data_IF_809261918027
#
_entry.id   IF_809261918027
#
_cell.length_a   1.000
_cell.length_b   1.000
_cell.length_c   1.000
_cell.angle_alpha   90.00
_cell.angle_beta   90.00
_cell.angle_gamma   90.00
#
_symmetry.space_group_name_H-M   'P 1'
#
loop_
_entity.id
_entity.type
_entity.pdbx_description
1 polymer ?
#
# COMPACT_ATOMS: atom_id res chain seq x y z
N UNK A 1 50.98 -8.93 -14.87
CA UNK A 1 49.25 -9.21 -15.01
C UNK A 1 48.35 -9.58 -13.79
N UNK A 2 47.69 -8.72 -13.76
CA UNK A 2 46.97 -8.63 -12.95
C UNK A 2 46.24 -7.27 -13.78
N UNK A 3 44.39 -7.43 -13.79
CA UNK A 3 43.88 -6.55 -15.12
C UNK A 3 43.30 -5.19 -14.40
N UNK A 4 43.37 -4.15 -15.49
CA UNK A 4 43.34 -3.27 -15.35
C UNK A 4 41.60 -3.35 -15.17
N UNK A 5 40.92 -2.37 -13.85
CA UNK A 5 39.56 -2.50 -13.79
C UNK A 5 39.25 -0.65 -14.77
N UNK A 6 38.48 -0.48 -15.68
CA UNK A 6 38.23 0.14 -15.81
C UNK A 6 36.97 1.27 -15.20
N UNK A 7 37.90 2.18 -14.74
CA UNK A 7 37.17 3.82 -13.91
C UNK A 7 36.67 4.26 -14.75
N UNK A 8 35.31 3.80 -14.90
CA UNK A 8 34.12 4.04 -15.32
C UNK A 8 32.92 4.99 -14.67
N UNK A 9 33.69 6.09 -13.51
CA UNK A 9 33.03 6.40 -12.58
C UNK A 9 33.67 8.18 -12.99
N UNK A 10 33.19 8.84 -14.28
CA UNK A 10 33.63 10.33 -14.16
C UNK A 10 33.13 10.21 -15.68
N UNK A 11 31.11 10.95 -15.13
CA UNK A 11 30.43 11.83 -16.30
C UNK A 11 29.29 12.44 -15.23
N UNK A 12 29.52 12.86 -14.49
CA UNK A 12 28.83 13.78 -13.86
C UNK A 12 29.07 15.27 -13.47
N UNK A 13 30.00 15.74 -14.01
CA UNK A 13 30.51 16.79 -14.03
C UNK A 13 29.99 18.01 -14.99
N UNK A 14 29.11 18.38 -15.39
CA UNK A 14 28.79 19.72 -16.53
C UNK A 14 28.84 20.65 -16.01
N UNK A 15 29.06 21.46 -17.25
CA UNK A 15 29.45 22.93 -17.19
C UNK A 15 28.61 23.84 -15.84
N UNK A 16 29.31 25.09 -15.08
CA UNK A 16 28.73 25.35 -14.11
C UNK A 16 27.30 26.37 -14.81
N UNK A 17 25.62 26.33 -14.78
CA UNK A 17 24.75 27.07 -15.31
C UNK A 17 24.09 25.99 -15.75
N UNK A 18 24.00 24.61 -16.07
CA UNK A 18 23.38 23.75 -16.57
C UNK A 18 22.79 23.16 -14.91
N UNK A 19 21.58 23.28 -14.36
CA UNK A 19 20.85 22.42 -13.94
C UNK A 19 20.70 21.08 -14.35
N UNK A 20 21.52 20.06 -13.72
CA UNK A 20 21.34 18.74 -14.31
C UNK A 20 19.86 17.78 -13.82
N UNK A 21 19.13 18.27 -14.94
CA UNK A 21 18.09 17.93 -14.72
C UNK A 21 18.17 16.08 -13.97
N UNK A 22 18.39 16.29 -12.75
CA UNK A 22 18.59 14.51 -11.84
C UNK A 22 17.21 13.85 -12.95
N UNK A 23 17.79 13.24 -13.72
CA UNK A 23 16.62 12.55 -14.35
C UNK A 23 16.54 10.92 -13.98
N UNK A 24 15.36 11.57 -12.87
CA UNK A 24 15.31 10.35 -12.06
C UNK A 24 15.12 9.16 -12.79
N UNK A 25 15.62 8.28 -12.32
CA UNK A 25 15.07 6.76 -13.03
C UNK A 25 13.40 6.51 -12.85
N UNK A 26 12.51 6.38 -14.09
CA UNK A 26 10.99 5.55 -13.92
C UNK A 26 11.69 4.11 -13.17
N UNK A 27 10.72 4.12 -12.37
CA UNK A 27 10.65 2.83 -11.99
C UNK A 27 9.32 1.95 -12.72
N UNK A 28 9.82 0.97 -12.96
CA UNK A 28 9.10 -0.30 -14.42
C UNK A 28 7.77 -0.41 -13.06
N UNK A 29 8.15 -0.70 -11.79
CA UNK A 29 7.19 -1.56 -10.60
C UNK A 29 6.15 -0.34 -10.03
N UNK A 30 5.16 -0.84 -9.71
CA UNK A 30 4.17 -0.23 -8.78
C UNK A 30 4.75 -0.21 -7.63
N UNK A 31 4.77 1.29 -7.23
CA UNK A 31 5.68 1.93 -6.17
C UNK A 31 4.49 2.80 -5.18
N UNK A 32 4.15 2.44 -3.66
CA UNK A 32 4.12 3.13 -2.91
C UNK A 32 4.97 3.91 -2.12
N UNK A 33 5.05 5.32 -1.94
CA UNK A 33 5.68 6.34 -1.17
C UNK A 33 5.03 6.62 -0.05
N UNK A 34 5.42 6.36 1.47
CA UNK A 34 4.34 6.87 2.29
C UNK A 34 5.47 7.79 2.96
N UNK A 35 5.33 8.89 3.48
CA UNK A 35 5.77 10.04 4.53
C UNK A 35 4.50 10.76 5.62
N UNK A 36 5.11 10.83 6.65
CA UNK A 36 4.16 11.40 7.82
C UNK A 36 4.58 12.99 7.22
N UNK A 37 3.24 13.88 7.67
CA UNK A 37 2.92 15.18 7.43
C UNK A 37 4.26 16.42 7.98
N UNK A 38 4.78 16.10 9.20
CA UNK A 38 5.74 16.41 10.11
C UNK A 38 7.18 15.85 9.97
N UNK A 39 7.01 14.56 8.68
CA UNK A 39 8.52 13.98 8.84
C UNK A 39 9.47 15.13 7.93
N UNK A 40 10.45 15.15 8.31
CA UNK A 40 11.82 15.80 7.79
C UNK A 40 12.04 15.91 6.34
N UNK A 41 11.53 14.57 5.75
CA UNK A 41 11.68 14.87 4.01
C UNK A 41 10.42 14.96 3.44
N UNK A 42 9.61 15.04 4.29
CA UNK A 42 8.09 14.88 3.37
C UNK A 42 8.00 15.97 2.26
N UNK A 43 8.88 17.44 2.29
CA UNK A 43 8.95 17.93 0.84
C UNK A 43 9.86 17.15 -0.57
N UNK A 44 10.74 16.29 0.08
CA UNK A 44 11.59 15.91 -0.68
C UNK A 44 10.72 14.39 -1.29
N UNK A 45 9.71 13.82 -0.60
CA UNK A 45 9.08 12.82 -1.19
C UNK A 45 7.89 13.22 -2.05
N UNK A 46 7.31 14.24 -2.22
CA UNK A 46 6.46 15.05 -2.58
C UNK A 46 7.06 15.20 -4.09
N UNK A 47 8.61 15.59 -4.22
CA UNK A 47 9.16 16.14 -5.02
C UNK A 47 9.80 14.64 -6.31
N UNK A 48 9.86 13.30 -5.75
CA UNK A 48 10.27 12.36 -5.51
C UNK A 48 8.77 11.79 -6.71
N UNK A 49 7.94 11.81 -6.25
CA UNK A 49 6.71 11.53 -6.48
C UNK A 49 5.94 12.17 -8.01
N UNK A 50 6.67 13.44 -7.72
CA UNK A 50 6.19 14.42 -9.19
C UNK A 50 6.84 14.11 -10.44
N UNK A 51 8.09 13.46 -10.20
CA UNK A 51 8.97 12.83 -11.26
C UNK A 51 8.63 11.44 -11.52
N UNK A 52 7.64 10.90 -10.70
CA UNK A 52 7.19 9.29 -11.20
C UNK A 52 6.34 9.01 -11.89
N UNK A 53 6.05 7.77 -12.34
CA UNK A 53 4.98 7.52 -13.40
C UNK A 53 3.52 7.41 -12.02
N UNK A 54 3.00 8.66 -12.40
CA UNK A 54 1.42 8.31 -11.61
C UNK A 54 0.89 7.62 -11.84
N UNK A 55 0.21 6.50 -12.80
CA UNK A 55 -0.40 5.43 -12.83
C UNK A 55 0.38 4.42 -12.27
N UNK A 56 1.43 4.25 -12.33
CA UNK A 56 2.34 2.98 -10.81
C UNK A 56 2.88 3.84 -9.56
N UNK A 57 2.63 4.66 -9.37
CA UNK A 57 3.12 5.58 -7.87
C UNK A 57 1.89 6.05 -7.61
N UNK A 58 1.83 5.42 -5.86
CA UNK A 58 1.16 5.90 -4.98
C UNK A 58 1.61 6.52 -4.01
N UNK A 59 1.12 7.67 -3.39
CA UNK A 59 1.59 8.60 -2.17
C UNK A 59 0.62 8.71 -1.39
N UNK A 60 1.31 8.19 0.01
CA UNK A 60 0.29 8.45 1.28
C UNK A 60 1.05 9.16 2.16
N UNK A 61 0.57 10.84 2.35
CA UNK A 61 1.11 11.68 3.53
C UNK A 61 0.43 11.20 4.73
N UNK A 62 0.42 10.95 6.14
CA UNK A 62 -0.15 10.89 7.21
C UNK A 62 0.08 12.13 7.69
N UNK A 63 -1.23 12.40 8.15
CA UNK A 63 -1.30 14.00 8.77
C UNK A 63 -0.99 13.62 10.84
N UNK A 64 -0.57 14.94 11.26
CA UNK A 64 0.33 15.18 12.44
C UNK A 64 1.54 14.22 12.61
N UNK A 65 1.78 13.04 11.71
CA UNK A 65 2.95 12.09 12.18
C UNK A 65 4.01 12.90 11.72
N UNK A 66 5.16 12.50 12.20
CA UNK A 66 6.69 12.23 12.29
C UNK A 66 7.03 11.39 11.51
N UNK A 67 7.45 10.13 12.46
CA UNK A 67 7.95 8.53 11.61
C UNK A 67 6.24 7.85 11.96
N UNK A 68 6.29 7.19 10.29
CA UNK A 68 4.43 6.36 10.14
C UNK A 68 4.52 5.16 11.02
N UNK A 69 6.01 4.58 10.99
CA UNK A 69 6.19 3.04 11.96
C UNK A 69 6.54 3.13 13.14
N UNK A 70 6.43 4.09 13.67
CA UNK A 70 6.72 4.31 15.53
C UNK A 70 5.43 5.40 15.61
N UNK A 71 4.68 6.35 15.26
CA UNK A 71 3.76 6.74 15.57
C UNK A 71 2.61 6.00 14.90
N UNK A 72 2.14 5.66 14.00
CA UNK A 72 1.04 5.18 13.25
C UNK A 72 1.08 3.85 12.36
N UNK A 73 2.07 2.93 13.26
CA UNK A 73 1.96 1.24 12.39
C UNK A 73 0.71 0.62 11.41
N UNK A 74 -0.39 1.07 12.54
CA UNK A 74 -1.67 0.72 12.70
C UNK A 74 -2.66 1.06 10.99
N UNK A 75 -2.14 2.43 10.84
CA UNK A 75 -2.52 2.98 9.58
C UNK A 75 -2.00 2.63 8.24
N UNK A 76 -1.13 2.21 8.46
CA UNK A 76 0.42 2.09 7.56
C UNK A 76 0.51 0.63 7.12
N UNK A 77 -0.08 -0.01 7.47
CA UNK A 77 -0.54 -1.42 7.38
C UNK A 77 -1.18 -1.58 6.85
N UNK A 78 -2.54 -0.92 7.26
CA UNK A 78 -3.99 -0.89 6.31
C UNK A 78 -3.70 -0.27 5.11
N UNK A 79 -3.08 0.60 4.90
CA UNK A 79 -2.62 1.17 3.30
C UNK A 79 -2.04 0.15 2.35
N UNK A 80 -1.05 -0.16 3.13
CA UNK A 80 0.16 -1.57 2.57
C UNK A 80 -0.82 -2.56 2.42
N UNK A 81 -1.59 -2.68 2.99
CA UNK A 81 -2.42 -4.34 2.40
C UNK A 81 -3.32 -4.00 1.47
N UNK A 82 -4.12 -2.63 1.82
CA UNK A 82 -4.51 -2.57 0.45
C UNK A 82 -3.98 -2.57 -0.63
N UNK A 83 -2.60 -1.97 -0.89
CA UNK A 83 -1.72 -1.87 -1.76
C UNK A 83 -1.40 -3.13 -2.46
N UNK A 84 -0.94 -4.29 -1.98
CA UNK A 84 -0.95 -5.44 -2.05
C UNK A 84 -2.18 -6.27 -2.17
N UNK A 85 -3.02 -5.81 -2.30
CA UNK A 85 -4.72 -6.22 -2.86
C UNK A 85 -4.81 -5.73 -4.29
N UNK A 86 -4.52 -4.85 -4.13
CA UNK A 86 -4.31 -3.86 -5.55
C UNK A 86 -3.61 -4.56 -6.44
N UNK A 87 -2.73 -4.86 -6.17
CA UNK A 87 -1.79 -6.14 -6.76
C UNK A 87 -1.88 -7.30 -7.50
N UNK A 88 -2.99 -7.78 -6.88
CA UNK A 88 -3.76 -9.19 -6.76
C UNK A 88 -2.58 -10.04 -6.11
N UNK A 89 -2.37 -9.50 -4.91
CA UNK A 89 -1.42 -10.20 -3.47
C UNK A 89 -2.70 -9.90 -2.77
N UNK A 90 -2.73 -11.39 -1.41
CA UNK A 90 -3.28 -11.57 -0.09
C UNK A 90 -4.86 -10.89 -0.19
N UNK A 91 -5.15 -11.53 -1.58
CA UNK A 91 -6.55 -11.61 -2.07
C UNK A 91 -7.60 -12.07 -0.73
N UNK A 92 -7.00 -13.24 -0.06
CA UNK A 92 -7.79 -14.14 0.92
C UNK A 92 -7.50 -13.09 2.42
N UNK A 93 -6.50 -12.40 3.02
CA UNK A 93 -6.46 -11.68 3.85
C UNK A 93 -7.80 -10.40 3.94
N UNK A 94 -8.92 -10.49 4.95
CA UNK A 94 -9.81 -9.62 5.26
C UNK A 94 -9.40 -8.05 5.77
N UNK A 95 -9.19 -7.61 4.99
CA UNK A 95 -8.82 -6.20 5.39
C UNK A 95 -9.37 -5.42 6.39
N UNK A 96 -10.45 -5.70 6.67
CA UNK A 96 -11.11 -5.06 7.66
C UNK A 96 -11.12 -6.01 9.10
N UNK A 97 -9.94 -5.28 9.93
CA UNK A 97 -9.92 -5.79 11.26
C UNK A 97 -11.62 -5.37 11.72
N UNK A 98 -12.14 -6.59 12.13
CA UNK A 98 -13.60 -6.48 12.41
C UNK A 98 -13.08 -5.76 13.79
N UNK A 99 -13.81 -4.31 13.78
CA UNK A 99 -14.14 -4.03 15.21
C UNK A 99 -14.57 -4.86 16.78
N UNK A 100 -14.05 -4.67 17.10
CA UNK A 100 -13.75 -5.93 18.38
C UNK A 100 -14.99 -4.87 19.45
N UNK A 101 -15.57 -4.12 18.70
CA UNK A 101 -17.17 -3.87 19.82
C UNK A 101 -17.31 -4.80 20.57
N UNK A 102 -16.80 -4.60 21.94
CA UNK A 102 -17.13 -4.63 23.01
C UNK A 102 -19.04 -4.89 23.01
N UNK A 103 -19.45 -6.43 22.73
CA UNK A 103 -20.62 -6.43 23.21
C UNK A 103 -20.72 -7.54 24.65
N UNK A 104 -20.88 -6.35 25.51
CA UNK A 104 -21.39 -7.36 26.97
C UNK A 104 -23.04 -7.29 26.25
N UNK A 105 -23.38 -8.34 25.97
CA UNK A 105 -24.66 -8.61 25.48
C UNK A 105 -24.52 -10.04 25.46
N UNK A 106 -24.54 -10.62 26.57
CA UNK A 106 -25.14 -12.16 26.75
C UNK A 106 -26.17 -12.40 25.31
N UNK A 107 -26.00 -13.47 24.67
CA UNK A 107 -26.86 -13.22 23.66
C UNK A 107 -26.54 -14.49 22.30
N UNK A 108 -26.45 -15.70 22.34
CA UNK A 108 -25.97 -16.86 21.42
C UNK A 108 -25.86 -16.71 20.13
N UNK A 109 -24.14 -17.13 19.88
CA UNK A 109 -24.22 -17.90 18.45
C UNK A 109 -23.95 -17.52 17.36
N UNK A 110 -22.99 -17.62 16.47
CA UNK A 110 -22.73 -17.14 15.44
C UNK A 110 -21.59 -17.98 14.74
N UNK A 111 -21.40 -19.72 15.14
CA UNK A 111 -20.27 -20.08 14.80
C UNK A 111 -20.22 -20.54 13.41
N UNK A 112 -18.86 -19.94 13.26
CA UNK A 112 -18.33 -20.53 11.91
C UNK A 112 -18.43 -22.02 11.67
N UNK A 113 -19.57 -22.53 11.18
CA UNK A 113 -19.94 -23.90 11.37
C UNK A 113 -19.47 -24.02 9.39
N UNK A 114 -18.65 -24.49 9.06
CA UNK A 114 -18.14 -25.22 7.30
C UNK A 114 -19.67 -25.73 7.61
N UNK A 115 -20.24 -25.13 6.57
CA UNK A 115 -21.32 -25.97 5.52
C UNK A 115 -21.01 -27.27 5.04
N UNK A 116 -21.56 -28.30 5.16
CA UNK A 116 -21.19 -29.51 4.05
C UNK A 116 -21.63 -29.47 2.73
N UNK A 117 -21.18 -30.18 1.82
CA UNK A 117 -21.43 -29.73 0.41
C UNK A 117 -22.70 -30.07 -0.48
N UNK A 118 -23.54 -31.05 0.31
CA UNK A 118 -24.75 -30.81 0.34
C UNK A 118 -25.65 -29.65 1.19
N UNK A 119 -25.18 -28.58 1.70
CA UNK A 119 -25.69 -27.63 2.09
C UNK A 119 -25.76 -26.36 1.40
N UNK A 120 -24.28 -26.66 0.23
CA UNK A 120 -24.45 -25.55 -0.68
C UNK A 120 -25.59 -25.87 -1.71
N UNK A 121 -25.94 -27.07 -1.92
CA UNK A 121 -27.43 -27.44 -2.91
C UNK A 121 -29.03 -27.07 -2.79
N UNK A 122 -28.92 -26.80 -1.52
CA UNK A 122 -30.27 -25.94 -1.04
C UNK A 122 -30.31 -24.75 -1.38
N UNK A 123 -31.55 -24.47 -2.06
CA UNK A 123 -31.75 -23.01 -2.67
C UNK A 123 -32.30 -22.23 -1.17
N UNK A 124 -31.12 -21.44 -0.87
CA UNK A 124 -31.51 -20.31 0.57
C UNK A 124 -32.28 -19.06 -0.64
N UNK A 125 -33.91 -19.18 0.10
CA UNK A 125 -34.30 -17.95 -0.04
C UNK A 125 -34.22 -16.45 0.43
N UNK A 126 -33.49 -16.87 1.67
CA UNK A 126 -32.94 -15.81 2.42
C UNK A 126 -31.76 -15.05 1.99
N UNK A 127 -30.95 -15.78 1.35
CA UNK A 127 -29.40 -15.48 -0.04
C UNK A 127 -29.64 -14.51 -1.02
N UNK A 128 -31.51 -14.58 -1.69
CA UNK A 128 -32.19 -14.23 -2.89
C UNK A 128 -32.97 -13.16 -2.57
N UNK A 129 -32.34 -11.78 -2.14
CA UNK A 129 -33.31 -11.10 -2.30
C UNK A 129 -32.70 -10.19 -3.09
N UNK A 130 -33.39 -10.54 -4.65
CA UNK A 130 -33.31 -9.84 -5.43
C UNK A 130 -34.21 -8.73 -5.50
N UNK A 131 -34.00 -7.09 -5.34
CA UNK A 131 -35.31 -6.23 -5.24
C UNK A 131 -35.57 -5.91 -6.14
N UNK A 132 -36.21 -6.29 -7.07
CA UNK A 132 -36.44 -6.54 -8.69
C UNK A 132 -37.64 -4.48 -8.53
N UNK A 133 -36.72 -3.77 -9.66
CA UNK A 133 -37.26 -2.89 -9.93
C UNK A 133 -38.23 -3.10 -10.66
#
# INVERSE_FOLDING_TARGET
MLPNVDTSLADHFGPPGQTSRCRWPILKMETLLVTGAKASHNHTVHTMHSHMNKAKSSLITLEGVGDVLIEAPEKFCSSMLLFCKGLGMLTSVNARARTLSSGSGSGGGGRNRSMSMEDYDKPNARRLSVTKS
#
